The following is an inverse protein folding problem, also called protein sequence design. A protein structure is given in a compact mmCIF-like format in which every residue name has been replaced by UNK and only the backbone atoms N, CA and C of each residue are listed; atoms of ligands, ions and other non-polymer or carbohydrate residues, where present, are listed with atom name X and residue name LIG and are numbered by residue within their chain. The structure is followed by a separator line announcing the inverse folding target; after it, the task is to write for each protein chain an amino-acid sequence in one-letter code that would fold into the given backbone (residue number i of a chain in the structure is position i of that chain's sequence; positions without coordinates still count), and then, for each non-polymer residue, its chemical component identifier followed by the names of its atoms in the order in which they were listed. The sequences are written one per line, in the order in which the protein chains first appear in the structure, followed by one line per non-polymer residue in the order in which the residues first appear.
data_IF_499616823026
#
_entry.id   IF_499616823026
#
_cell.length_a   1.000
_cell.length_b   1.000
_cell.length_c   1.000
_cell.angle_alpha   90.00
_cell.angle_beta   90.00
_cell.angle_gamma   90.00
#
_symmetry.space_group_name_H-M   'P 1'
#
loop_
_entity.id
_entity.type
_entity.pdbx_description
1 polymer ?
#
# COMPACT_ATOMS: atom_id res chain seq x y z
N UNK A 1 60.56 23.07 -10.77
CA UNK A 1 60.87 22.28 -9.66
C UNK A 1 59.55 21.61 -9.34
N UNK A 2 58.82 20.34 -10.27
CA UNK A 2 59.09 18.84 -9.41
C UNK A 2 59.42 18.80 -8.23
N UNK A 3 57.84 17.69 -7.56
CA UNK A 3 57.60 16.74 -7.72
C UNK A 3 55.72 16.38 -7.02
N UNK A 4 54.86 15.41 -8.30
CA UNK A 4 54.78 14.76 -7.64
C UNK A 4 54.81 13.59 -6.37
N UNK A 5 53.61 13.18 -5.63
CA UNK A 5 53.80 11.55 -5.38
C UNK A 5 52.71 11.64 -3.86
N UNK A 6 52.29 10.93 -3.42
CA UNK A 6 51.55 9.58 -3.80
C UNK A 6 50.20 8.97 -2.97
N UNK A 7 49.91 8.26 -3.44
CA UNK A 7 48.68 7.68 -3.18
C UNK A 7 48.59 6.44 -1.98
N UNK A 8 48.43 5.99 -1.11
CA UNK A 8 48.23 4.78 0.07
C UNK A 8 46.79 4.80 -0.27
N UNK A 9 46.70 3.73 -0.90
CA UNK A 9 45.31 2.86 -0.24
C UNK A 9 45.64 1.70 0.87
N UNK A 10 45.05 1.37 1.63
CA UNK A 10 45.13 0.48 2.70
C UNK A 10 44.02 -0.71 2.47
N UNK A 11 44.74 -2.32 2.10
CA UNK A 11 43.96 -3.10 1.85
C UNK A 11 44.42 -4.28 3.32
N UNK A 12 42.66 -4.07 3.44
CA UNK A 12 43.20 -4.77 4.86
C UNK A 12 42.13 -6.29 4.54
N UNK A 13 42.76 -7.55 5.19
CA UNK A 13 42.29 -8.91 4.52
C UNK A 13 42.71 -9.66 5.99
N UNK A 14 41.50 -10.40 5.98
CA UNK A 14 41.67 -11.71 7.15
C UNK A 14 41.86 -11.70 8.38
N UNK A 15 40.44 -12.56 8.66
CA UNK A 15 40.86 -13.16 10.00
C UNK A 15 39.59 -14.10 9.80
N UNK A 16 39.93 -15.43 9.79
CA UNK A 16 39.02 -16.77 9.65
C UNK A 16 38.53 -17.39 10.93
N UNK A 17 37.14 -18.08 11.32
CA UNK A 17 36.94 -19.00 11.71
C UNK A 17 36.17 -20.45 10.99
N UNK A 18 37.03 -21.36 11.37
CA UNK A 18 36.81 -22.54 10.75
C UNK A 18 35.56 -23.52 11.64
N UNK A 19 34.65 -23.97 10.67
CA UNK A 19 33.61 -24.88 11.49
C UNK A 19 33.31 -26.07 10.45
N UNK A 20 33.48 -27.49 10.69
CA UNK A 20 33.93 -28.50 9.80
C UNK A 20 32.81 -28.87 8.89
N UNK A 21 32.92 -29.92 8.07
CA UNK A 21 32.47 -30.21 6.75
C UNK A 21 31.56 -31.38 7.43
N UNK A 22 30.52 -31.47 6.73
CA UNK A 22 29.63 -32.80 6.31
C UNK A 22 29.62 -32.56 4.75
N UNK A 23 29.67 -34.27 4.16
CA UNK A 23 29.71 -34.14 2.60
C UNK A 23 28.10 -34.78 2.26
N UNK A 24 27.99 -34.25 0.98
CA UNK A 24 27.14 -34.81 0.24
C UNK A 24 25.83 -33.79 -0.01
N UNK A 25 25.07 -32.59 -1.12
CA UNK A 25 25.57 -33.59 -2.42
C UNK A 25 25.58 -32.13 -3.36
N UNK A 26 26.02 -33.08 -4.49
CA UNK A 26 25.69 -32.35 -5.89
C UNK A 26 25.13 -30.96 -6.21
N UNK A 27 26.13 -29.66 -6.69
CA UNK A 27 26.07 -28.62 -6.95
C UNK A 27 25.19 -29.04 -8.47
N UNK A 28 23.92 -29.04 -8.19
CA UNK A 28 22.69 -29.27 -8.97
C UNK A 28 22.90 -27.16 -9.48
N UNK A 29 22.99 -27.01 -10.77
CA UNK A 29 22.48 -25.69 -11.26
C UNK A 29 21.01 -25.57 -10.81
N UNK A 30 20.59 -24.60 -9.64
CA UNK A 30 19.42 -24.65 -9.15
C UNK A 30 18.78 -23.47 -9.63
N UNK A 31 17.61 -24.06 -11.12
CA UNK A 31 16.41 -22.97 -11.15
C UNK A 31 16.05 -22.51 -9.81
N UNK A 32 16.41 -21.12 -9.50
CA UNK A 32 16.17 -20.67 -8.15
C UNK A 32 14.54 -20.08 -7.77
N UNK A 33 13.88 -21.38 -7.05
CA UNK A 33 13.08 -20.57 -5.92
C UNK A 33 13.03 -19.46 -5.37
N UNK A 34 12.57 -18.15 -5.82
CA UNK A 34 12.75 -16.82 -4.79
C UNK A 34 11.79 -17.07 -4.00
N UNK A 35 11.93 -16.02 -2.99
CA UNK A 35 11.34 -16.01 -1.72
C UNK A 35 11.30 -14.59 -1.11
N UNK A 36 9.74 -14.00 -0.94
CA UNK A 36 9.90 -12.72 -0.13
C UNK A 36 9.06 -13.34 1.80
N UNK A 37 10.08 -12.89 2.43
CA UNK A 37 9.14 -12.53 4.09
C UNK A 37 9.27 -11.20 4.46
N UNK A 38 8.13 -11.02 4.95
CA UNK A 38 8.17 -9.41 5.69
C UNK A 38 7.50 -9.57 6.52
N UNK A 39 7.33 -8.63 7.38
CA UNK A 39 6.34 -8.33 9.22
C UNK A 39 5.43 -9.03 8.53
N UNK A 40 4.34 -8.89 7.50
CA UNK A 40 3.50 -9.25 7.77
C UNK A 40 2.84 -10.11 6.74
N UNK A 41 3.87 -9.87 4.98
CA UNK A 41 3.65 -11.20 3.85
C UNK A 41 4.55 -11.94 3.46
N UNK A 42 4.59 -12.95 3.30
CA UNK A 42 5.40 -14.03 3.20
C UNK A 42 4.73 -14.81 1.93
N UNK A 43 5.69 -15.36 0.93
CA UNK A 43 5.21 -15.77 -0.30
C UNK A 43 7.04 -16.36 -0.89
N UNK A 44 6.53 -17.75 -1.59
CA UNK A 44 7.63 -17.75 -2.68
C UNK A 44 7.64 -17.33 -4.28
N UNK A 45 8.10 -17.80 -5.26
CA UNK A 45 7.98 -17.48 -6.54
C UNK A 45 8.60 -18.75 -7.17
N UNK A 46 7.94 -19.62 -7.55
CA UNK A 46 8.09 -21.23 -8.21
C UNK A 46 7.32 -21.07 -9.54
N UNK A 47 8.74 -20.96 -10.07
CA UNK A 47 8.74 -20.64 -11.79
C UNK A 47 7.51 -19.57 -12.62
N UNK A 48 5.96 -20.25 -12.51
CA UNK A 48 5.40 -19.72 -13.14
C UNK A 48 4.25 -19.19 -12.53
N UNK A 49 4.55 -19.57 -10.86
CA UNK A 49 2.98 -19.16 -9.99
C UNK A 49 4.09 -18.21 -8.53
N UNK A 50 3.30 -17.42 -8.04
CA UNK A 50 3.49 -16.83 -6.62
C UNK A 50 2.66 -18.05 -5.86
N UNK A 51 3.54 -18.73 -4.99
CA UNK A 51 2.89 -19.47 -3.93
C UNK A 51 3.25 -19.24 -2.81
N UNK A 52 2.28 -20.28 -1.67
CA UNK A 52 1.83 -19.89 -0.36
C UNK A 52 1.98 -18.35 0.07
N UNK A 53 1.11 -17.74 -0.28
CA UNK A 53 1.48 -16.20 0.04
C UNK A 53 0.21 -16.34 1.20
N UNK A 54 0.83 -15.76 2.41
CA UNK A 54 0.26 -15.49 3.65
C UNK A 54 0.26 -14.16 3.84
N UNK A 55 -0.71 -13.87 4.50
CA UNK A 55 -0.58 -12.61 5.91
C UNK A 55 -0.87 -12.70 7.36
N UNK A 56 0.23 -12.24 8.13
CA UNK A 56 0.17 -12.54 9.68
C UNK A 56 0.22 -14.26 9.73
N UNK A 57 0.89 -14.84 9.00
CA UNK A 57 1.30 -16.65 8.98
C UNK A 57 -0.42 -17.24 8.53
N UNK A 58 -1.05 -16.87 8.44
CA UNK A 58 -2.65 -17.13 7.70
C UNK A 58 -2.40 -17.29 5.90
N UNK A 59 -2.63 -18.57 5.79
CA UNK A 59 -2.82 -18.63 4.23
C UNK A 59 -3.52 -18.61 3.45
N UNK A 60 -3.20 -17.73 2.73
CA UNK A 60 -4.76 -17.28 1.59
C UNK A 60 -4.85 -17.77 0.62
N UNK A 61 -3.80 -17.87 0.14
CA UNK A 61 -3.62 -18.57 -1.22
C UNK A 61 -2.32 -19.71 -1.62
N UNK A 62 -2.74 -21.15 -2.20
CA UNK A 62 -1.27 -21.97 -2.73
C UNK A 62 -0.73 -21.28 -3.35
N UNK A 63 -1.63 -21.30 -4.77
CA UNK A 63 -0.86 -20.59 -5.99
C UNK A 63 -1.48 -19.05 -6.79
N UNK A 64 -1.19 -18.28 -7.15
CA UNK A 64 -1.58 -17.38 -8.26
C UNK A 64 -0.76 -17.28 -9.80
N UNK A 65 -1.51 -17.47 -10.19
CA UNK A 65 -0.89 -17.35 -11.83
C UNK A 65 -1.18 -16.15 -12.60
N UNK A 66 -0.95 -15.76 -13.98
CA UNK A 66 -0.80 -14.58 -14.65
C UNK A 66 -0.25 -14.66 -15.78
N UNK A 67 -1.25 -15.07 -17.00
CA UNK A 67 -1.32 -15.23 -18.22
C UNK A 67 -2.05 -14.62 -19.43
N UNK A 68 -1.01 -14.22 -20.48
CA UNK A 68 -2.19 -13.28 -21.47
C UNK A 68 -3.13 -14.04 -21.73
N UNK A 69 -3.86 -13.49 -22.08
CA UNK A 69 -4.90 -14.13 -22.70
C UNK A 69 -5.09 -14.30 -24.22
N UNK A 70 -4.17 -13.68 -24.99
CA UNK A 70 -3.96 -14.67 -26.16
C UNK A 70 -2.97 -16.08 -25.82
N UNK A 71 -2.34 -16.18 -24.99
CA UNK A 71 -1.10 -17.17 -25.02
C UNK A 71 -2.18 -17.94 -24.50
N UNK A 72 -3.50 -17.76 -23.43
CA UNK A 72 -4.43 -18.87 -23.33
C UNK A 72 -5.20 -19.28 -24.29
N UNK A 73 -5.36 -18.81 -25.50
CA UNK A 73 -5.82 -19.01 -27.00
C UNK A 73 -7.19 -18.62 -26.48
N UNK A 74 -7.47 -18.22 -25.64
CA UNK A 74 -8.94 -16.84 -25.45
C UNK A 74 -8.84 -15.71 -25.98
N UNK A 75 -10.05 -15.12 -26.52
CA UNK A 75 -10.37 -14.23 -27.04
C UNK A 75 -11.59 -14.16 -27.26
N UNK A 76 -12.40 -12.61 -26.85
CA UNK A 76 -13.67 -12.49 -26.99
C UNK A 76 -14.16 -12.18 -25.22
N UNK A 77 -15.37 -12.36 -24.97
CA UNK A 77 -15.62 -12.51 -23.26
C UNK A 77 -15.76 -14.10 -23.07
N UNK A 78 -14.98 -13.61 -22.22
CA UNK A 78 -13.82 -15.21 -21.42
C UNK A 78 -15.60 -15.41 -20.02
N UNK A 79 -15.82 -16.86 -20.25
CA UNK A 79 -16.78 -17.47 -18.92
C UNK A 79 -15.74 -18.06 -17.91
N UNK A 80 -15.46 -16.69 -17.22
CA UNK A 80 -14.58 -17.09 -15.79
C UNK A 80 -14.90 -18.13 -15.03
N UNK A 81 -16.70 -19.01 -14.80
CA UNK A 81 -17.20 -19.43 -14.01
C UNK A 81 -16.69 -20.89 -14.68
N UNK A 82 -16.08 -21.28 -16.13
CA UNK A 82 -15.77 -22.37 -16.25
C UNK A 82 -14.59 -22.45 -17.25
N UNK A 83 -13.90 -21.59 -16.36
CA UNK A 83 -12.64 -21.42 -16.87
C UNK A 83 -11.50 -22.37 -16.09
N UNK A 84 -10.47 -23.01 -17.10
CA UNK A 84 -9.77 -24.23 -16.54
C UNK A 84 -8.98 -24.04 -16.18
N UNK A 85 -7.80 -24.36 -15.07
CA UNK A 85 -6.60 -23.92 -14.68
C UNK A 85 -5.52 -23.25 -15.97
N UNK A 86 -5.10 -22.15 -15.43
CA UNK A 86 -4.26 -21.54 -16.58
C UNK A 86 -2.49 -22.32 -16.10
N UNK A 87 -2.01 -22.47 -17.50
CA UNK A 87 -0.42 -22.75 -16.86
C UNK A 87 0.11 -21.65 -16.47
N UNK A 88 -0.08 -20.13 -16.40
CA UNK A 88 0.59 -19.10 -15.56
C UNK A 88 1.67 -19.11 -16.59
N UNK A 89 2.35 -17.81 -17.00
CA UNK A 89 3.93 -17.45 -17.69
C UNK A 89 4.69 -17.31 -16.50
N UNK A 90 6.25 -17.23 -16.85
CA UNK A 90 7.41 -17.12 -16.28
C UNK A 90 7.23 -16.03 -15.35
N UNK A 91 7.57 -16.23 -14.33
CA UNK A 91 7.59 -14.91 -13.19
C UNK A 91 9.14 -15.03 -12.94
N UNK A 92 9.68 -13.80 -11.94
CA UNK A 92 10.49 -13.69 -12.09
C UNK A 92 10.80 -12.17 -10.76
N UNK A 93 11.35 -12.45 -9.88
CA UNK A 93 11.53 -11.24 -8.83
C UNK A 93 12.52 -10.43 -9.50
N UNK A 94 11.65 -9.42 -9.22
CA UNK A 94 12.04 -7.63 -9.86
C UNK A 94 12.94 -7.09 -9.43
N UNK A 95 12.16 -6.62 -8.09
CA UNK A 95 12.88 -5.76 -6.70
C UNK A 95 12.39 -6.11 -5.77
N UNK A 96 12.84 -5.59 -4.54
CA UNK A 96 12.48 -6.01 -3.48
C UNK A 96 12.77 -4.42 -2.42
N UNK A 97 12.17 -4.41 -1.30
CA UNK A 97 11.95 -3.37 -0.71
C UNK A 97 11.83 -4.28 0.80
N UNK A 98 11.71 -3.28 1.81
CA UNK A 98 12.13 -3.83 2.94
C UNK A 98 9.88 -4.16 3.12
N UNK A 99 9.21 -3.31 2.39
CA UNK A 99 7.94 -3.16 2.92
C UNK A 99 6.89 -3.92 1.13
N UNK A 100 8.20 -4.29 -0.02
CA UNK A 100 7.26 -4.38 -1.05
C UNK A 100 8.59 -5.53 -1.96
N UNK A 101 7.53 -6.28 -2.61
CA UNK A 101 8.39 -7.22 -3.61
C UNK A 101 7.40 -6.93 -4.68
N UNK A 102 8.46 -6.60 -5.75
CA UNK A 102 7.78 -6.87 -7.28
C UNK A 102 7.76 -7.84 -7.70
N UNK A 103 7.20 -8.17 -8.86
CA UNK A 103 7.62 -9.69 -9.27
C UNK A 103 7.25 -9.05 -10.85
N UNK A 104 8.00 -9.34 -11.94
CA UNK A 104 7.64 -9.32 -13.19
C UNK A 104 7.19 -10.79 -13.99
N UNK A 105 6.00 -10.23 -14.81
CA UNK A 105 5.81 -11.89 -15.37
C UNK A 105 6.10 -11.81 -16.82
N UNK A 106 6.78 -12.97 -17.84
CA UNK A 106 7.01 -13.31 -19.25
C UNK A 106 5.97 -12.45 -20.18
N UNK A 107 4.32 -12.21 -19.51
CA UNK A 107 3.68 -12.05 -19.92
C UNK A 107 3.36 -10.26 -20.51
N UNK A 108 4.22 -9.61 -20.00
CA UNK A 108 4.36 -7.79 -19.43
C UNK A 108 3.34 -7.36 -18.59
N UNK A 109 2.87 -8.52 -17.49
CA UNK A 109 1.63 -8.01 -16.96
C UNK A 109 3.32 -8.04 -15.38
N UNK A 110 2.86 -7.01 -14.15
CA UNK A 110 3.25 -6.54 -12.82
C UNK A 110 2.68 -7.33 -11.67
N UNK A 111 3.25 -8.06 -10.93
CA UNK A 111 2.71 -8.50 -9.48
C UNK A 111 3.10 -7.70 -8.34
N UNK A 112 2.85 -6.77 -7.80
CA UNK A 112 3.42 -6.43 -6.58
C UNK A 112 2.50 -7.26 -5.18
N UNK A 113 3.53 -7.24 -4.18
CA UNK A 113 3.32 -7.64 -3.05
C UNK A 113 3.55 -6.68 -1.78
N UNK A 114 2.79 -6.20 -1.33
CA UNK A 114 2.72 -5.18 0.02
C UNK A 114 2.76 -5.44 1.05
N UNK A 115 3.72 -5.01 1.93
CA UNK A 115 4.11 -5.46 3.41
C UNK A 115 3.66 -4.98 4.20
N UNK A 116 1.77 -4.59 4.16
CA UNK A 116 0.99 -3.92 5.40
C UNK A 116 0.29 -4.90 6.04
N UNK A 117 -0.33 -4.47 7.17
CA UNK A 117 -0.92 -5.27 7.98
C UNK A 117 -2.42 -5.64 7.27
N UNK A 118 -2.64 -5.09 6.21
CA UNK A 118 -3.88 -5.50 5.48
C UNK A 118 -3.39 -6.04 4.01
N UNK A 119 -2.05 -6.84 4.36
CA UNK A 119 -1.10 -7.46 3.36
C UNK A 119 -2.04 -7.15 1.68
N UNK A 120 -1.14 -6.92 1.01
CA UNK A 120 -1.81 -6.42 -0.03
C UNK A 120 -1.15 -7.10 -1.75
N UNK A 121 -2.23 -7.94 -2.51
CA UNK A 121 -1.41 -8.18 -3.50
C UNK A 121 -2.07 -7.70 -4.54
N UNK A 122 -1.14 -7.01 -5.84
CA UNK A 122 -1.91 -6.39 -6.78
C UNK A 122 -1.08 -6.99 -7.80
N UNK A 123 -2.25 -7.62 -8.97
CA UNK A 123 -1.30 -7.65 -10.38
C UNK A 123 -2.07 -6.64 -11.27
N UNK A 124 -0.55 -6.29 -11.72
CA UNK A 124 -1.36 -5.05 -13.21
C UNK A 124 -1.49 -5.74 -14.31
N UNK A 125 -2.12 -5.56 -15.08
CA UNK A 125 -2.21 -6.39 -16.30
C UNK A 125 -1.25 -5.54 -17.45
N UNK A 126 -0.41 -4.36 -17.32
CA UNK A 126 0.12 -4.15 -18.09
C UNK A 126 -0.56 -3.05 -19.07
N UNK A 127 0.33 -3.48 -20.69
CA UNK A 127 -0.26 -2.94 -22.11
C UNK A 127 -1.11 -3.98 -22.77
N UNK A 128 -1.43 -5.37 -22.31
CA UNK A 128 -2.02 -6.49 -22.86
C UNK A 128 -2.79 -6.71 -22.18
N UNK A 129 -3.99 -7.64 -22.43
CA UNK A 129 -5.05 -8.35 -21.16
C UNK A 129 -4.43 -9.61 -20.70
N UNK A 130 -5.03 -9.49 -19.53
CA UNK A 130 -4.36 -11.04 -18.40
C UNK A 130 -5.74 -11.69 -17.87
N UNK A 131 -5.19 -13.01 -17.87
CA UNK A 131 -6.32 -13.69 -17.15
C UNK A 131 -5.26 -13.94 -15.99
N UNK A 132 -5.77 -13.92 -14.50
CA UNK A 132 -5.13 -14.33 -13.28
C UNK A 132 -6.03 -15.54 -12.59
N UNK A 133 -5.64 -16.28 -12.29
CA UNK A 133 -6.14 -17.24 -11.26
C UNK A 133 -5.50 -17.54 -10.03
N UNK A 134 -5.91 -17.56 -9.25
CA UNK A 134 -6.06 -17.41 -7.46
C UNK A 134 -6.03 -18.92 -7.00
N UNK A 135 -5.54 -20.00 -6.80
CA UNK A 135 -6.03 -21.06 -6.15
C UNK A 135 -6.13 -20.36 -4.21
N UNK A 136 -7.19 -21.02 -3.96
CA UNK A 136 -6.95 -20.57 -2.88
C UNK A 136 -6.56 -21.85 -1.64
N UNK A 137 -5.57 -21.22 -0.36
CA UNK A 137 -6.11 -22.35 0.66
C UNK A 137 -6.54 -23.50 0.72
N UNK A 138 -5.92 -24.71 1.43
CA UNK A 138 -6.62 -25.64 1.97
C UNK A 138 -7.84 -24.75 3.34
N UNK A 139 -9.16 -25.66 2.98
CA UNK A 139 -10.26 -25.06 3.80
C UNK A 139 -10.97 -23.27 3.85
N UNK A 140 -9.55 -22.51 2.81
CA UNK A 140 -10.19 -21.39 2.41
C UNK A 140 -11.28 -21.57 1.23
N UNK A 141 -12.56 -20.55 1.25
CA UNK A 141 -13.60 -20.53 0.33
C UNK A 141 -13.63 -19.19 -0.13
N UNK A 142 -14.34 -19.01 -1.14
CA UNK A 142 -14.61 -17.65 -2.45
C UNK A 142 -16.14 -17.43 -2.51
N UNK A 143 -16.72 -16.73 -2.50
CA UNK A 143 -17.99 -16.06 -2.96
C UNK A 143 -17.97 -14.31 -3.66
N UNK A 144 -18.79 -14.74 -4.65
CA UNK A 144 -19.04 -13.27 -5.49
C UNK A 144 -19.34 -12.56 -4.77
N UNK A 145 -19.25 -10.69 -4.63
CA UNK A 145 -19.96 -9.74 -4.06
C UNK A 145 -19.98 -8.41 -4.70
N UNK A 146 -21.20 -8.80 -5.68
CA UNK A 146 -21.67 -7.63 -6.96
C UNK A 146 -20.42 -8.51 -8.15
N UNK A 147 -19.92 -7.63 -9.22
CA UNK A 147 -19.24 -7.89 -10.49
C UNK A 147 -18.26 -7.26 -10.25
N UNK A 148 -17.23 -6.85 -9.37
CA UNK A 148 -16.18 -6.57 -9.80
C UNK A 148 -15.23 -6.94 -8.00
N UNK A 149 -16.11 -7.66 -7.33
CA UNK A 149 -15.79 -7.97 -6.06
C UNK A 149 -16.13 -9.08 -5.80
N UNK A 150 -14.70 -10.61 -5.20
CA UNK A 150 -14.41 -11.31 -4.65
C UNK A 150 -14.63 -11.73 -3.82
N UNK A 151 -15.05 -12.29 -2.20
CA UNK A 151 -14.53 -12.45 -1.14
C UNK A 151 -14.35 -13.72 -0.27
N UNK A 152 -13.33 -13.67 -0.05
CA UNK A 152 -12.59 -14.98 0.26
C UNK A 152 -12.48 -14.86 1.85
N UNK A 153 -12.66 -16.09 2.64
CA UNK A 153 -12.57 -16.62 3.79
C UNK A 153 -11.71 -17.66 3.74
N UNK A 154 -10.81 -17.31 4.71
CA UNK A 154 -9.54 -18.21 5.19
C UNK A 154 -9.40 -18.93 6.50
N UNK A 155 -10.25 -18.69 7.32
CA UNK A 155 -10.53 -19.03 8.81
C UNK A 155 -10.58 -17.72 9.79
N UNK A 156 -8.89 -17.31 9.91
CA UNK A 156 -8.59 -16.54 11.07
C UNK A 156 -8.50 -14.87 10.38
N UNK A 157 -8.88 -15.15 8.76
CA UNK A 157 -8.45 -13.53 8.07
C UNK A 157 -9.80 -13.36 7.21
N UNK A 158 -9.91 -12.45 6.65
CA UNK A 158 -11.26 -12.21 5.63
C UNK A 158 -10.14 -12.17 4.48
N UNK A 159 -10.69 -11.24 3.37
CA UNK A 159 -10.17 -11.37 2.27
C UNK A 159 -11.16 -10.47 1.22
N UNK A 160 -9.62 -9.76 0.17
CA UNK A 160 -11.01 -8.80 -0.97
C UNK A 160 -10.39 -9.13 -2.20
N UNK A 161 -11.32 -9.21 -3.70
CA UNK A 161 -10.22 -9.89 -4.48
C UNK A 161 -11.24 -8.78 -4.83
N UNK A 162 -10.67 -7.87 -5.55
CA UNK A 162 -10.99 -5.77 -6.29
C UNK A 162 -10.38 -6.20 -7.40
N UNK A 163 -11.27 -5.89 -8.38
CA UNK A 163 -10.89 -5.34 -9.81
C UNK A 163 -11.17 -3.95 -10.17
N UNK A 164 -9.77 -3.57 -10.36
CA UNK A 164 -9.64 -2.13 -10.74
C UNK A 164 -9.38 -1.35 -12.40
N UNK A 165 -10.64 -0.88 -12.52
CA UNK A 165 -10.89 -0.80 -14.25
C UNK A 165 -11.43 -1.65 -14.96
N UNK A 166 -11.18 -2.00 -15.97
CA UNK A 166 -11.99 -2.29 -17.18
C UNK A 166 -11.91 -3.77 -17.07
N UNK A 167 -12.56 -4.68 -16.70
CA UNK A 167 -12.07 -5.87 -15.99
C UNK A 167 -13.44 -6.96 -15.31
N UNK A 168 -13.32 -8.52 -15.00
CA UNK A 168 -14.51 -8.96 -14.63
C UNK A 168 -13.54 -10.15 -13.82
N UNK A 169 -14.28 -10.15 -12.64
CA UNK A 169 -13.71 -11.35 -11.00
C UNK A 169 -15.04 -12.48 -11.18
N UNK A 170 -14.90 -13.82 -10.51
CA UNK A 170 -15.43 -14.92 -10.33
C UNK A 170 -14.73 -15.75 -9.90
N UNK A 171 -15.61 -16.55 -9.06
CA UNK A 171 -15.38 -17.86 -8.54
C UNK A 171 -15.69 -18.86 -9.44
N UNK A 172 -14.40 -19.59 -9.96
CA UNK A 172 -14.77 -20.69 -11.07
C UNK A 172 -15.56 -22.14 -10.36
N UNK A 173 -15.37 -23.19 -11.12
CA UNK A 173 -15.56 -24.91 -10.74
C UNK A 173 -15.15 -25.19 -9.44
N UNK A 174 -13.44 -24.58 -9.63
CA UNK A 174 -13.26 -25.66 -8.66
C UNK A 174 -13.01 -24.88 -7.25
N UNK A 175 -14.01 -23.32 -7.19
CA UNK A 175 -14.03 -22.48 -6.29
C UNK A 175 -12.69 -21.69 -5.81
N UNK A 176 -11.98 -21.46 -6.89
CA UNK A 176 -10.47 -20.68 -7.26
C UNK A 176 -11.20 -19.28 -7.43
N UNK A 177 -10.11 -18.32 -7.30
CA UNK A 177 -10.56 -16.81 -8.09
C UNK A 177 -9.69 -16.79 -9.33
N UNK A 178 -10.63 -16.32 -10.48
CA UNK A 178 -10.27 -16.11 -11.55
C UNK A 178 -11.18 -14.87 -12.03
N UNK A 179 -9.83 -13.82 -12.51
CA UNK A 179 -9.88 -12.46 -13.00
C UNK A 179 -9.60 -12.32 -14.66
N UNK A 180 -10.68 -11.66 -15.25
CA UNK A 180 -9.80 -11.46 -16.60
C UNK A 180 -9.54 -9.43 -16.66
N UNK A 181 -8.48 -9.61 -16.79
CA UNK A 181 -7.79 -7.84 -16.87
C UNK A 181 -8.00 -7.26 -18.48
N UNK A 182 -9.02 -6.44 -18.62
CA UNK A 182 -8.24 -5.55 -19.80
C UNK A 182 -6.76 -5.02 -19.65
N UNK A 183 -6.29 -4.08 -20.63
CA UNK A 183 -5.02 -3.34 -20.79
C UNK A 183 -4.92 -2.45 -19.38
N UNK A 184 -3.98 -2.39 -18.53
CA UNK A 184 -4.45 -1.15 -17.93
C UNK A 184 -5.04 -1.76 -16.47
N UNK A 185 -6.06 -2.72 -16.40
CA UNK A 185 -6.51 -3.07 -15.15
C UNK A 185 -5.38 -3.70 -14.45
N UNK A 186 -6.00 -4.02 -13.06
CA UNK A 186 -5.57 -4.69 -12.26
C UNK A 186 -6.46 -5.25 -11.44
N UNK A 187 -6.01 -6.34 -10.85
CA UNK A 187 -6.94 -7.37 -9.44
C UNK A 187 -5.84 -6.84 -8.45
N UNK A 188 -6.69 -6.49 -7.71
CA UNK A 188 -5.92 -6.21 -5.87
C UNK A 188 -6.61 -7.43 -5.33
N UNK A 189 -5.56 -7.84 -4.59
CA UNK A 189 -6.00 -8.74 -3.13
C UNK A 189 -5.72 -7.60 -1.88
N UNK A 190 -6.92 -7.48 -1.05
CA UNK A 190 -6.87 -6.61 0.44
C UNK A 190 -7.06 -7.78 1.09
N UNK A 191 -6.47 -8.05 2.58
CA UNK A 191 -6.85 -8.96 3.61
C UNK A 191 -7.20 -8.21 4.77
N UNK A 192 -8.07 -8.27 5.59
CA UNK A 192 -8.45 -8.31 7.09
C UNK A 192 -8.35 -9.04 7.81
N UNK A 193 -8.07 -8.42 8.79
CA UNK A 193 -7.96 -9.64 10.06
C UNK A 193 -9.75 -10.28 10.32
N UNK A 194 -10.19 -11.17 11.26
CA UNK A 194 -11.39 -11.69 11.77
C UNK A 194 -12.16 -10.93 11.99
N UNK A 195 -13.29 -9.94 11.77
CA UNK A 195 -14.31 -9.64 11.78
C UNK A 195 -13.83 -8.04 11.34
N UNK A 196 -12.92 -7.86 10.96
CA UNK A 196 -12.23 -6.33 10.21
C UNK A 196 -12.99 -6.21 8.97
N UNK A 197 -13.78 -7.12 8.24
CA UNK A 197 -14.09 -6.41 7.23
C UNK A 197 -15.58 -5.67 7.22
N UNK A 198 -15.65 -4.67 7.81
CA UNK A 198 -16.99 -4.20 8.30
C UNK A 198 -18.07 -3.62 7.34
N UNK A 199 -18.58 -2.61 7.45
CA UNK A 199 -19.62 -1.69 6.37
C UNK A 199 -18.70 -0.77 5.74
N UNK A 200 -17.76 -0.23 6.46
CA UNK A 200 -16.85 0.34 6.16
C UNK A 200 -15.74 0.08 5.09
N UNK A 201 -15.20 -1.20 5.57
CA UNK A 201 -14.22 -1.49 4.79
C UNK A 201 -14.47 -1.70 3.19
N UNK A 202 -15.97 -2.29 3.61
CA UNK A 202 -16.78 -2.39 2.01
C UNK A 202 -16.92 -1.35 1.38
N UNK A 203 -16.78 -0.05 1.95
CA UNK A 203 -17.22 1.27 1.54
C UNK A 203 -15.48 1.58 0.99
N UNK A 204 -14.75 1.24 1.39
CA UNK A 204 -13.26 1.20 1.19
C UNK A 204 -13.03 0.58 -0.52
N UNK A 205 -13.52 -0.56 -0.58
CA UNK A 205 -13.12 -1.32 -1.47
C UNK A 205 -14.72 -1.50 -2.91
N UNK A 206 -15.33 -0.55 -2.01
CA UNK A 206 -16.10 0.11 -3.41
C UNK A 206 -15.63 1.29 -4.11
N UNK A 207 -14.72 2.15 -3.05
CA UNK A 207 -13.87 3.03 -3.69
C UNK A 207 -12.74 2.90 -4.71
N UNK A 208 -12.03 1.90 -4.46
CA UNK A 208 -11.19 1.50 -5.24
C UNK A 208 -11.53 0.24 -6.43
N UNK A 209 -12.71 -0.41 -5.90
CA UNK A 209 -13.52 -1.26 -7.47
C UNK A 209 -13.86 0.17 -8.23
N UNK A 210 -14.59 1.91 -8.03
CA UNK A 210 -14.45 2.26 -8.98
C UNK A 210 -14.07 3.26 -9.64
N UNK A 211 -12.35 2.97 -9.15
CA UNK A 211 -11.45 3.83 -9.25
C UNK A 211 -11.14 5.50 -8.40
N UNK A 212 -12.31 5.65 -8.03
CA UNK A 212 -11.97 6.58 -7.17
C UNK A 212 -11.22 6.89 -6.23
N UNK A 213 -10.65 5.76 -5.57
CA UNK A 213 -9.28 5.44 -4.81
C UNK A 213 -8.10 5.48 -5.22
N UNK A 214 -7.38 6.17 -5.45
CA UNK A 214 -5.70 6.11 -6.25
C UNK A 214 -4.59 5.70 -5.51
N UNK A 215 -4.92 5.40 -4.38
CA UNK A 215 -3.67 4.89 -3.54
C UNK A 215 -4.19 4.49 -2.19
N UNK A 216 -3.59 3.51 -1.62
CA UNK A 216 -3.63 3.63 -0.08
C UNK A 216 -2.53 3.82 0.38
N UNK A 217 -2.22 4.00 1.65
CA UNK A 217 -0.87 4.01 2.07
C UNK A 217 -0.73 3.49 3.33
N UNK A 218 0.29 3.33 4.02
CA UNK A 218 0.73 2.57 5.27
C UNK A 218 1.53 3.04 6.22
N UNK A 219 1.31 3.97 7.08
CA UNK A 219 2.65 4.47 7.92
C UNK A 219 2.33 4.13 9.40
N UNK A 220 3.43 2.98 9.59
CA UNK A 220 3.77 2.32 10.82
C UNK A 220 4.97 2.31 11.90
N UNK A 221 5.18 2.03 12.54
CA UNK A 221 6.41 2.20 13.71
C UNK A 221 6.91 0.19 13.30
N UNK A 222 7.93 -0.02 12.81
CA UNK A 222 8.56 -1.39 12.68
C UNK A 222 10.41 -1.25 13.07
N UNK A 223 10.60 -1.67 14.18
CA UNK A 223 11.74 -2.16 14.98
C UNK A 223 12.04 -0.97 15.65
N UNK A 224 11.25 0.02 15.31
CA UNK A 224 11.71 1.27 16.19
C UNK A 224 11.78 2.32 15.15
N UNK A 225 11.84 2.21 13.91
CA UNK A 225 11.92 3.12 13.01
C UNK A 225 10.42 3.20 12.30
N UNK A 226 9.71 4.55 11.85
CA UNK A 226 8.56 4.55 11.09
C UNK A 226 9.20 4.28 9.10
N UNK A 227 7.79 2.98 9.22
CA UNK A 227 8.30 2.68 7.73
C UNK A 227 6.84 2.69 6.91
N UNK A 228 7.05 3.46 5.86
CA UNK A 228 5.92 3.83 5.06
C UNK A 228 6.00 2.87 4.09
N UNK A 229 4.27 2.26 3.30
CA UNK A 229 4.16 1.33 2.26
C UNK A 229 2.94 2.46 1.31
N UNK A 230 3.13 2.38 0.20
CA UNK A 230 2.09 3.14 -0.77
C UNK A 230 1.46 1.58 -1.91
N UNK A 231 0.02 1.56 -1.69
CA UNK A 231 -0.53 0.61 -2.91
C UNK A 231 -0.98 1.44 -3.68
N UNK A 232 -0.58 1.46 -5.08
CA UNK A 232 -1.27 2.48 -6.26
C UNK A 232 -2.25 1.99 -7.22
N UNK A 233 -3.53 2.03 -6.74
CA UNK A 233 -4.54 1.73 -7.69
C UNK A 233 -4.79 2.02 -9.37
N UNK A 234 -4.43 3.92 -9.02
CA UNK A 234 -4.09 4.68 -10.09
C UNK A 234 -2.74 5.10 -10.94
N UNK A 235 -2.34 4.66 -12.30
CA UNK A 235 -1.24 5.27 -12.64
C UNK A 235 -1.35 6.72 -12.99
N UNK A 236 -2.47 7.16 -12.50
CA UNK A 236 -2.28 8.66 -12.87
C UNK A 236 -2.07 9.24 -11.57
N UNK A 237 -1.79 8.52 -10.49
CA UNK A 237 -1.09 9.25 -9.35
C UNK A 237 -0.10 8.58 -8.93
N UNK A 238 0.61 9.83 -8.19
CA UNK A 238 2.26 9.15 -7.83
C UNK A 238 1.93 9.61 -6.03
N UNK A 239 2.45 8.88 -5.09
CA UNK A 239 2.62 9.65 -4.05
C UNK A 239 4.10 9.36 -3.07
N UNK A 240 4.13 10.26 -2.37
CA UNK A 240 5.38 10.44 -2.12
C UNK A 240 5.37 10.91 -0.24
N UNK A 241 5.85 9.69 0.79
CA UNK A 241 5.61 9.93 1.94
C UNK A 241 6.44 10.46 2.58
N UNK A 242 6.69 12.37 3.36
CA UNK A 242 7.74 12.51 4.09
C UNK A 242 7.34 12.48 5.57
N UNK A 243 8.40 11.86 6.35
CA UNK A 243 8.34 11.91 7.97
C UNK A 243 9.47 12.36 8.56
N UNK A 244 9.38 13.56 8.60
CA UNK A 244 10.23 14.64 8.81
C UNK A 244 10.43 14.56 10.77
N UNK A 245 9.17 14.59 11.30
CA UNK A 245 9.21 14.82 12.89
C UNK A 245 8.38 13.13 13.23
N UNK A 246 8.50 12.88 14.46
CA UNK A 246 7.76 12.01 14.84
C UNK A 246 6.24 12.72 15.76
N UNK A 247 5.05 11.96 15.19
CA UNK A 247 3.74 12.90 15.74
C UNK A 247 3.37 13.91 14.35
N UNK A 248 3.78 13.69 13.30
CA UNK A 248 3.02 14.33 11.81
C UNK A 248 3.79 13.24 10.60
N UNK A 249 2.70 13.21 9.78
CA UNK A 249 2.48 12.67 8.71
C UNK A 249 2.81 14.03 7.31
N UNK A 250 3.44 13.87 6.32
CA UNK A 250 3.02 14.05 5.09
C UNK A 250 3.02 13.65 4.06
N UNK A 251 1.76 13.63 3.34
CA UNK A 251 2.07 12.92 1.88
C UNK A 251 2.18 14.39 0.96
N UNK A 252 2.90 14.04 0.21
CA UNK A 252 2.91 14.97 -1.38
C UNK A 252 1.99 13.40 -2.40
N UNK A 253 1.59 14.17 -3.27
CA UNK A 253 0.20 13.32 -4.08
C UNK A 253 -0.29 14.15 -5.42
N UNK A 254 0.68 13.75 -6.33
CA UNK A 254 0.59 14.29 -7.79
C UNK A 254 -0.03 13.32 -8.27
N UNK A 255 -0.71 14.12 -8.95
CA UNK A 255 -1.80 13.90 -10.46
C UNK A 255 -2.08 14.44 -11.30
N UNK A 256 -1.45 13.63 -12.71
CA UNK A 256 -1.66 14.10 -14.14
C UNK A 256 -3.13 13.82 -14.36
N UNK A 257 -4.16 14.06 -14.21
CA UNK A 257 -5.64 14.26 -14.52
C UNK A 257 -6.34 15.01 -13.68
N UNK A 258 -7.91 16.00 -14.10
CA UNK A 258 -8.19 16.90 -13.42
C UNK A 258 -9.46 16.54 -12.65
N UNK A 259 -9.45 15.01 -12.86
CA UNK A 259 -10.74 14.66 -11.88
C UNK A 259 -9.79 14.41 -10.17
N UNK A 260 -10.72 14.37 -9.06
CA UNK A 260 -10.13 14.19 -8.12
C UNK A 260 -10.20 12.68 -7.81
N UNK A 261 -9.97 13.06 -6.21
CA UNK A 261 -9.79 11.33 -5.44
C UNK A 261 -9.46 11.17 -4.15
N UNK A 262 -9.81 9.74 -3.59
CA UNK A 262 -9.82 9.50 -2.47
C UNK A 262 -8.27 8.73 -2.62
N UNK A 263 -7.61 9.17 -1.12
CA UNK A 263 -6.47 8.66 -0.97
C UNK A 263 -6.49 8.08 0.58
N UNK A 264 -6.75 6.39 0.70
CA UNK A 264 -6.85 6.21 1.86
C UNK A 264 -5.32 5.66 2.38
N UNK A 265 -5.19 5.99 4.17
CA UNK A 265 -4.01 6.17 4.85
C UNK A 265 -4.46 5.57 6.17
N UNK A 266 -3.83 4.51 6.21
CA UNK A 266 -3.58 4.14 7.56
C UNK A 266 -2.21 4.11 8.76
N UNK A 267 -2.73 4.81 9.63
CA UNK A 267 -1.48 5.38 10.52
C UNK A 267 -2.07 4.98 11.65
N UNK A 268 -0.29 4.65 12.24
CA UNK A 268 -0.36 4.37 14.05
C UNK A 268 -0.04 5.58 14.45
N UNK A 269 -0.20 5.42 16.08
CA UNK A 269 0.17 6.46 17.37
C UNK A 269 0.85 6.85 17.48
N UNK A 270 2.18 6.23 16.98
CA UNK A 270 3.63 6.52 16.88
C UNK A 270 4.19 7.44 15.63
N UNK A 271 3.22 7.40 14.40
CA UNK A 271 3.59 7.91 13.16
C UNK A 271 2.83 9.68 13.76
N UNK A 272 1.70 9.59 14.14
CA UNK A 272 0.92 11.02 14.23
C UNK A 272 0.45 11.43 15.63
N UNK A 273 0.75 10.50 16.68
CA UNK A 273 0.54 10.73 17.87
C UNK A 273 -0.91 10.37 18.55
N UNK A 274 -1.98 11.01 18.64
CA UNK A 274 -3.26 10.43 19.34
C UNK A 274 -3.92 9.60 18.10
N UNK A 275 -4.52 8.87 17.73
CA UNK A 275 -5.56 8.47 16.52
C UNK A 275 -6.74 9.07 16.90
N UNK A 276 -7.56 8.84 18.14
CA UNK A 276 -8.20 9.49 18.66
C UNK A 276 -8.74 10.99 18.23
N UNK A 277 -7.56 11.92 18.71
CA UNK A 277 -7.84 13.09 17.98
C UNK A 277 -7.15 13.68 16.86
N UNK A 278 -6.94 12.75 15.73
CA UNK A 278 -6.45 12.86 14.04
C UNK A 278 -7.06 14.01 13.82
N UNK A 279 -6.31 15.05 13.06
CA UNK A 279 -6.40 16.06 12.25
C UNK A 279 -5.78 16.30 11.25
N UNK A 280 -6.58 16.59 10.15
CA UNK A 280 -5.97 16.45 8.36
C UNK A 280 -6.36 18.05 8.08
N UNK A 281 -4.78 18.03 7.30
CA UNK A 281 -5.11 19.49 6.28
C UNK A 281 -4.44 18.84 4.97
N UNK A 282 -4.73 20.00 3.92
CA UNK A 282 -4.47 19.76 2.36
C UNK A 282 -3.69 20.81 2.25
N UNK A 283 -2.85 21.24 1.65
CA UNK A 283 -1.95 22.16 1.14
C UNK A 283 -2.02 23.78 1.84
N UNK A 284 -2.14 22.85 3.68
CA UNK A 284 -2.11 23.95 4.77
C UNK A 284 -3.67 24.07 5.49
N UNK A 285 -4.55 24.20 4.91
CA UNK A 285 -6.04 24.43 4.63
C UNK A 285 -6.78 23.34 5.62
N UNK A 286 -7.12 23.49 6.89
CA UNK A 286 -7.80 22.42 7.50
C UNK A 286 -9.11 21.67 6.60
N UNK A 287 -8.77 20.39 6.71
CA UNK A 287 -9.74 19.38 5.65
C UNK A 287 -11.13 19.21 6.97
N UNK A 288 -12.00 19.16 6.54
CA UNK A 288 -13.78 19.07 7.06
C UNK A 288 -13.64 17.43 7.60
N UNK A 289 -14.43 17.35 8.15
CA UNK A 289 -14.86 15.76 8.67
C UNK A 289 -16.22 15.61 7.93
N UNK A 290 -15.79 14.11 7.24
CA UNK A 290 -17.15 14.05 6.80
C UNK A 290 -17.67 12.77 7.06
N UNK A 291 -18.78 12.91 7.75
CA UNK A 291 -20.32 12.00 8.24
C UNK A 291 -20.10 11.00 7.08
N UNK A 292 -20.45 10.74 5.76
CA UNK A 292 -20.72 10.10 4.97
C UNK A 292 -20.04 9.66 3.60
N UNK A 293 -19.93 8.81 3.07
CA UNK A 293 -18.64 9.10 2.01
C UNK A 293 -19.43 9.49 0.36
N UNK A 294 -20.33 9.88 0.63
CA UNK A 294 -21.01 10.97 -0.58
C UNK A 294 -20.16 12.21 0.31
N UNK A 295 -20.26 12.71 1.28
CA UNK A 295 -19.68 14.07 1.80
C UNK A 295 -18.29 13.92 1.60
N UNK A 296 -17.47 12.36 1.35
CA UNK A 296 -16.03 12.39 1.16
C UNK A 296 -16.18 12.53 -0.19
N UNK A 297 -16.44 12.22 -1.57
CA UNK A 297 -16.39 12.27 -2.69
C UNK A 297 -16.83 13.79 -3.19
N UNK A 298 -17.62 14.54 -2.74
CA UNK A 298 -18.32 16.00 -2.55
C UNK A 298 -16.63 16.41 -2.32
N UNK A 299 -15.60 16.30 -1.63
CA UNK A 299 -14.56 16.91 -1.75
C UNK A 299 -13.09 16.95 -2.15
N UNK A 300 -13.45 15.94 -3.41
CA UNK A 300 -12.40 15.14 -4.63
C UNK A 300 -13.11 16.16 -5.43
N UNK A 301 -14.79 16.34 -5.47
CA UNK A 301 -15.71 17.64 -6.66
C UNK A 301 -15.00 18.49 -6.64
N UNK A 302 -14.13 19.15 -5.87
CA UNK A 302 -13.34 20.81 -5.54
C UNK A 302 -14.33 21.39 -4.66
N UNK A 303 -15.13 20.67 -3.55
CA UNK A 303 -16.35 22.10 -2.60
C UNK A 303 -15.37 22.62 -1.91
N UNK A 304 -14.21 21.77 -0.99
CA UNK A 304 -14.13 21.70 0.00
C UNK A 304 -13.08 20.95 0.54
N UNK A 305 -11.67 20.43 1.00
CA UNK A 305 -10.89 19.42 1.45
C UNK A 305 -11.68 18.60 2.60
N UNK A 306 -12.04 17.20 2.15
CA UNK A 306 -12.88 16.77 3.34
C UNK A 306 -11.59 15.12 3.77
N UNK A 307 -11.74 14.81 5.10
CA UNK A 307 -11.56 13.73 5.60
C UNK A 307 -12.68 12.69 6.19
N UNK A 308 -12.34 11.19 6.38
CA UNK A 308 -13.27 10.80 6.88
C UNK A 308 -12.56 9.75 7.68
N UNK A 309 -12.67 9.36 8.88
CA UNK A 309 -11.98 8.08 9.95
C UNK A 309 -12.64 7.03 9.42
N UNK A 310 -12.24 5.86 8.71
CA UNK A 310 -12.98 4.88 8.37
C UNK A 310 -12.58 3.82 9.41
N UNK A 311 -11.92 3.14 10.09
CA UNK A 311 -11.58 2.57 10.89
C UNK A 311 -10.52 3.20 12.61
N UNK A 312 -10.74 2.78 13.47
CA UNK A 312 -10.16 2.79 14.08
C UNK A 312 -9.45 1.49 15.37
N UNK A 313 -8.26 0.81 15.48
CA UNK A 313 -8.39 0.11 15.68
C UNK A 313 -7.54 0.27 17.67
N UNK A 314 -7.85 0.28 18.62
CA UNK A 314 -7.52 1.02 19.59
C UNK A 314 -6.66 -0.17 20.22
N UNK A 315 -6.97 -1.36 19.89
CA UNK A 315 -5.62 -2.34 20.54
C UNK A 315 -4.55 -2.20 19.62
N UNK A 316 -3.97 -1.49 18.52
CA UNK A 316 -3.03 -1.21 17.79
C UNK A 316 -2.40 0.01 18.00
N UNK A 317 -2.99 0.82 17.92
CA UNK A 317 -3.31 2.39 18.39
C UNK A 317 -2.91 2.97 16.83
N UNK A 318 -4.00 2.40 15.64
CA UNK A 318 -4.18 2.71 14.72
C UNK A 318 -5.98 3.29 14.39
N UNK A 319 -5.76 4.01 13.18
CA UNK A 319 -6.31 4.38 12.52
C UNK A 319 -6.41 4.63 10.97
N UNK A 320 -7.50 4.41 10.08
CA UNK A 320 -7.41 4.69 8.41
C UNK A 320 -8.05 5.88 8.50
N UNK A 321 -7.91 6.76 7.82
CA UNK A 321 -8.11 8.03 7.08
C UNK A 321 -8.59 7.61 5.83
N UNK A 322 -9.57 8.28 5.21
CA UNK A 322 -9.86 8.84 3.83
C UNK A 322 -9.82 9.88 3.44
N UNK A 323 -8.74 10.72 2.94
CA UNK A 323 -8.90 12.03 2.34
C UNK A 323 -8.99 11.96 0.73
N UNK A 324 -10.04 12.72 0.59
CA UNK A 324 -10.42 13.40 -0.31
C UNK A 324 -9.43 14.87 -0.74
N UNK A 325 -8.63 14.38 -2.18
CA UNK A 325 -8.14 15.46 -2.81
C UNK A 325 -8.82 16.11 -4.11
N UNK A 326 -9.02 17.41 -4.23
CA UNK A 326 -9.56 17.62 -5.56
C UNK A 326 -8.41 18.07 -6.61
N UNK A 327 -8.75 18.21 -7.31
CA UNK A 327 -8.36 18.31 -8.90
C UNK A 327 -7.14 18.08 -9.14
N UNK A 328 -6.77 18.13 -10.72
CA UNK A 328 -5.03 18.12 -10.86
C UNK A 328 -4.01 19.38 -10.41
N UNK A 329 -3.41 18.64 -9.26
CA UNK A 329 -2.31 19.24 -8.88
C UNK A 329 -1.29 18.04 -7.93
N UNK A 330 -0.14 18.53 -7.65
CA UNK A 330 0.19 18.38 -6.80
C UNK A 330 -0.02 18.85 -5.22
N UNK A 331 -0.52 18.18 -4.38
CA UNK A 331 -1.35 18.65 -3.23
C UNK A 331 -0.64 17.73 -2.16
N UNK A 332 -0.69 18.44 -1.12
CA UNK A 332 0.26 17.89 0.32
C UNK A 332 -1.00 17.65 1.15
N UNK A 333 -1.26 16.36 1.82
CA UNK A 333 -1.49 16.65 2.86
C UNK A 333 -0.80 15.89 4.02
N UNK A 334 -1.63 16.84 5.37
CA UNK A 334 -0.98 16.43 6.72
C UNK A 334 -1.71 16.12 7.49
N UNK A 335 -1.39 15.36 8.38
CA UNK A 335 -1.79 14.26 9.40
C UNK A 335 -0.93 14.37 10.66
N UNK A 336 -1.95 14.63 11.56
CA UNK A 336 -1.64 15.01 13.37
C UNK A 336 -2.58 14.72 14.12
N UNK A 337 -2.07 13.77 15.28
CA UNK A 337 -2.86 13.92 16.19
C UNK A 337 -2.35 14.82 17.30
N UNK A 338 -3.74 15.06 18.25
CA UNK A 338 -3.23 16.39 19.33
C UNK A 338 -2.97 15.42 20.13
N UNK A 339 -1.76 15.47 21.27
CA UNK A 339 -1.14 14.60 22.07
C UNK A 339 -2.35 15.69 23.15
N UNK A 340 -3.24 14.93 24.29
CA UNK A 340 -4.26 15.12 25.53
C UNK A 340 -3.42 15.65 26.33
N UNK A 341 -2.03 16.00 26.52
CA UNK A 341 -1.04 16.38 27.37
C UNK A 341 -0.03 18.42 27.05
N UNK A 342 -0.98 19.02 26.54
CA UNK A 342 -0.42 20.46 26.09
C UNK A 342 -1.92 21.39 27.28
N UNK A 343 -2.67 20.37 28.73
CA UNK A 343 -2.79 21.21 29.42
C UNK A 343 -1.65 22.41 29.97
N UNK A 344 -2.18 23.47 29.55
CA UNK A 344 -1.86 24.74 30.03
C UNK A 344 -1.18 24.77 31.02
N UNK A 345 0.34 24.53 31.19
CA UNK A 345 1.17 24.68 32.39
C UNK A 345 1.11 25.84 32.92
N UNK A 346 0.62 26.31 34.06
CA UNK A 346 0.14 27.35 34.65
C UNK A 346 1.51 27.46 35.55
N UNK A 347 2.10 28.53 34.69
CA UNK A 347 2.96 29.08 35.62
C UNK A 347 2.84 30.04 36.24
N UNK A 348 1.92 29.97 36.90
CA UNK A 348 1.93 30.73 37.95
C UNK A 348 2.93 31.29 38.71
N UNK A 349 3.66 32.59 38.48
CA UNK A 349 4.85 33.09 38.47
C UNK A 349 3.98 34.12 39.87
N UNK A 350 4.32 34.09 41.27
CA UNK A 350 3.79 35.23 42.16
C UNK A 350 4.25 36.10 41.97
N UNK A 351 3.92 36.89 41.41
CA UNK A 351 4.21 38.85 41.62
C UNK A 351 4.74 39.42 40.03
N UNK A 352 4.00 39.75 39.55
CA UNK A 352 4.21 40.30 38.26
C UNK A 352 3.12 41.41 38.33
N UNK A 353 3.02 43.32 38.65
CA UNK A 353 1.56 43.65 38.23
C UNK A 353 1.67 43.85 36.50
N UNK A 354 -0.09 43.83 36.47
CA UNK A 354 -0.66 44.55 35.42
C UNK A 354 -0.39 45.11 34.12
N UNK A 355 -0.23 44.17 32.94
CA UNK A 355 0.18 45.08 31.65
C UNK A 355 -1.39 44.37 30.67
N UNK A 356 -2.20 45.43 30.08
CA UNK A 356 -3.24 44.68 29.47
C UNK A 356 -3.26 44.27 28.04
N UNK A 357 -3.55 43.49 27.49
CA UNK A 357 -3.74 43.09 25.75
C UNK A 357 -2.95 42.27 25.42
N UNK A 358 -2.58 41.35 24.78
CA UNK A 358 -3.15 41.02 22.81
C UNK A 358 -3.27 39.56 23.46
N UNK A 359 -3.95 39.10 22.15
CA UNK A 359 -4.22 37.64 22.27
C UNK A 359 -3.82 36.74 21.09
N UNK A 360 -4.11 35.94 20.89
CA UNK A 360 -3.67 34.52 20.59
C UNK A 360 -2.85 34.16 19.83
N UNK A 361 -1.81 33.91 19.81
CA UNK A 361 -0.08 33.27 18.67
C UNK A 361 -0.19 32.25 18.35
N UNK A 362 -1.04 32.75 17.08
CA UNK A 362 -0.80 32.10 15.27
C UNK A 362 0.82 31.91 15.21
N UNK A 363 0.54 30.09 14.85
CA UNK A 363 2.02 30.13 14.51
C UNK A 363 2.38 30.23 13.23
N UNK A 364 3.37 31.04 13.07
CA UNK A 364 3.72 31.42 11.68
C UNK A 364 4.79 30.45 10.91
N UNK A 365 3.60 29.62 9.63
CA UNK A 365 5.00 28.23 9.27
C UNK A 365 5.50 29.44 8.37
N UNK A 366 6.81 28.80 8.35
CA UNK A 366 7.95 29.59 7.13
C UNK A 366 7.66 28.75 6.22
N UNK A 367 7.74 29.62 4.94
CA UNK A 367 7.23 28.90 3.77
C UNK A 367 9.62 29.10 3.14
N UNK A 368 9.63 27.68 3.10
CA UNK A 368 10.95 27.46 2.76
C UNK A 368 10.84 26.53 1.20
N UNK A 369 10.74 27.84 -0.12
CA UNK A 369 10.75 27.58 -1.19
C UNK A 369 12.48 27.49 -1.67
N UNK A 370 12.85 26.41 -1.89
CA UNK A 370 13.87 26.06 -2.50
C UNK A 370 13.94 25.41 -4.13
N UNK A 371 13.55 26.52 -5.16
CA UNK A 371 13.84 26.11 -6.30
C UNK A 371 15.14 26.76 -6.52
N UNK A 372 16.25 25.91 -7.15
CA UNK A 372 17.13 25.96 -8.45
C UNK A 372 18.44 25.71 -7.76
N UNK A 373 19.10 24.49 -8.63
CA UNK A 373 20.42 25.28 -9.03
C UNK A 373 20.83 24.16 -10.01
N UNK A 374 20.57 23.92 -11.49
CA UNK A 374 21.26 23.58 -12.62
C UNK A 374 22.70 24.17 -12.82
N UNK A 375 23.81 23.04 -12.67
CA UNK A 375 25.08 23.39 -13.11
C UNK A 375 25.95 22.28 -13.39
N UNK A 376 26.08 22.22 -14.85
CA UNK A 376 27.38 21.31 -15.34
C UNK A 376 26.87 19.78 -15.81
#
# INVERSE_FOLDING_TARGET
MTRIRAAVMSLLLVTSLLVMAVPGTVTAQESGNESYAGAHVDFAVDGNAITDFSVDGEQTFSDVRVQSQSDAGLGGDIDLRTMMDIDGTGLSLAAQTQTRATISAQSGAEVSAHDTQQGHLVVAAGDSSQVVEADLANDASASVEGDTVVVVDSGERDGAFIVVGDGDVAVNEDGNVAADLSSDAKLVFRSYAEGDRDEQAKAEEALIANGSAAAELAVEQRDGELVSETVTYSEETTTEVSTETANQVEVTIDRSVSEGTVVLTTVSEEAVGSVENLSVAVDGEAAAEASSMSELEAGAAGEEPRYMVTSTNEAQGEATVAVAIDHFSERTMTMSGENADDSEGDSSIPGADSLPGFGPIAALFGLLTAVGARLR
#
